data_IF_809244337403
#
_entry.id   IF_809244337403
#
_cell.length_a   1.000
_cell.length_b   1.000
_cell.length_c   1.000
_cell.angle_alpha   90.00
_cell.angle_beta   90.00
_cell.angle_gamma   90.00
#
_symmetry.space_group_name_H-M   'P 1'
#
loop_
_entity.id
_entity.type
_entity.pdbx_description
1 polymer ?
#
# COMPACT_ATOMS: atom_id res chain seq x y z
N UNK A 1 21.76 -27.93 16.09
CA UNK A 1 21.33 -27.48 17.71
C UNK A 1 20.11 -26.75 17.35
N UNK A 2 19.48 -26.38 16.27
CA UNK A 2 18.30 -25.59 16.52
C UNK A 2 17.29 -25.91 15.61
N UNK A 3 17.49 -27.27 14.90
CA UNK A 3 16.42 -28.11 14.25
C UNK A 3 15.47 -28.88 15.88
N UNK A 4 16.13 -29.56 16.50
CA UNK A 4 15.85 -30.08 17.08
C UNK A 4 15.00 -29.65 18.76
N UNK A 5 15.61 -28.29 18.97
CA UNK A 5 14.82 -27.43 19.94
C UNK A 5 13.53 -26.75 19.91
N UNK A 6 13.16 -26.43 18.43
CA UNK A 6 12.19 -26.28 17.85
C UNK A 6 11.36 -27.51 17.47
N UNK A 7 11.57 -28.96 17.04
CA UNK A 7 10.70 -30.24 17.99
C UNK A 7 10.37 -30.51 18.96
N UNK A 8 11.06 -29.98 20.00
CA UNK A 8 10.55 -30.25 21.10
C UNK A 8 9.80 -29.26 21.90
N UNK A 9 10.15 -28.07 21.21
CA UNK A 9 8.81 -26.53 21.34
C UNK A 9 7.37 -26.79 20.44
N UNK A 10 7.60 -27.73 19.39
CA UNK A 10 6.11 -28.15 18.67
C UNK A 10 5.30 -28.85 19.82
N UNK A 11 6.29 -30.02 20.45
CA UNK A 11 5.82 -31.25 21.36
C UNK A 11 5.34 -30.61 22.46
N UNK A 12 5.75 -29.67 22.81
CA UNK A 12 5.26 -28.96 24.22
C UNK A 12 4.21 -28.42 23.68
N UNK A 13 3.36 -27.80 22.68
CA UNK A 13 2.07 -27.46 22.36
C UNK A 13 1.29 -28.61 22.31
N UNK A 14 0.38 -28.35 22.96
CA UNK A 14 -1.21 -29.67 22.91
C UNK A 14 -1.31 -29.94 21.44
N UNK A 15 -1.70 -31.59 21.92
CA UNK A 15 -1.92 -32.02 20.04
C UNK A 15 -3.40 -31.09 19.43
N UNK A 16 -4.26 -31.01 19.86
CA UNK A 16 -5.45 -30.09 19.29
C UNK A 16 -4.95 -28.75 18.81
N UNK A 17 -4.35 -28.07 19.48
CA UNK A 17 -3.67 -26.54 19.12
C UNK A 17 -2.53 -26.95 17.52
N UNK A 18 -1.67 -27.90 17.96
CA UNK A 18 -1.03 -28.24 16.49
C UNK A 18 -1.74 -28.05 15.57
N UNK A 19 -2.84 -29.48 15.68
CA UNK A 19 -3.32 -29.48 14.29
C UNK A 19 -4.02 -28.05 13.92
N UNK A 20 -4.84 -27.71 14.94
CA UNK A 20 -5.54 -26.24 14.53
C UNK A 20 -4.83 -25.82 14.03
N UNK A 21 -3.65 -24.98 14.59
CA UNK A 21 -2.26 -24.05 13.90
C UNK A 21 -1.84 -24.67 12.82
N UNK A 22 -1.50 -26.16 12.67
CA UNK A 22 -0.68 -26.41 11.14
C UNK A 22 -2.22 -26.11 9.54
N UNK A 23 -3.30 -26.13 10.45
CA UNK A 23 -4.74 -25.95 9.39
C UNK A 23 -5.03 -24.71 9.12
N UNK A 24 -4.26 -23.93 9.78
CA UNK A 24 -4.99 -22.61 9.73
C UNK A 24 -3.72 -22.42 8.81
N UNK A 25 -2.53 -22.51 8.97
CA UNK A 25 -1.25 -22.64 8.11
C UNK A 25 -1.30 -22.84 6.31
N UNK A 26 -1.94 -24.48 6.56
CA UNK A 26 -2.14 -24.93 5.07
C UNK A 26 -3.41 -24.02 4.51
N UNK A 27 -4.74 -23.83 5.47
CA UNK A 27 -5.33 -23.11 4.54
C UNK A 27 -5.22 -21.40 4.29
N UNK A 28 -4.47 -20.86 4.86
CA UNK A 28 -3.55 -19.61 4.50
C UNK A 28 -2.52 -19.24 3.58
N UNK A 29 -1.90 -20.61 2.94
CA UNK A 29 -1.00 -20.74 2.11
C UNK A 29 -1.54 -21.15 0.45
N UNK A 30 -2.89 -22.02 0.75
CA UNK A 30 -3.25 -22.78 -0.17
C UNK A 30 -4.85 -21.47 -0.80
N UNK A 31 -4.92 -21.42 -2.28
CA UNK A 31 -6.27 -20.42 -3.01
C UNK A 31 -7.63 -21.82 -2.98
N UNK A 32 -8.69 -21.84 -2.62
CA UNK A 32 -9.72 -22.84 -2.73
C UNK A 32 -10.03 -22.81 -4.32
N UNK A 33 -10.09 -22.26 -5.22
CA UNK A 33 -10.54 -22.63 -6.41
C UNK A 33 -9.09 -23.71 -7.07
N UNK A 34 -8.12 -24.06 -6.40
CA UNK A 34 -6.88 -24.63 -6.81
C UNK A 34 -7.14 -25.76 -6.53
N UNK A 35 -8.15 -26.15 -5.52
CA UNK A 35 -7.59 -27.19 -4.39
C UNK A 35 -9.06 -28.17 -4.81
N UNK A 36 -9.96 -27.79 -6.30
CA UNK A 36 -11.17 -28.85 -6.12
C UNK A 36 -10.44 -30.36 -6.37
N UNK A 37 -9.28 -30.40 -7.18
CA UNK A 37 -8.92 -31.86 -7.53
C UNK A 37 -8.81 -32.48 -6.07
N UNK A 38 -8.42 -31.69 -4.79
CA UNK A 38 -7.82 -32.43 -3.47
C UNK A 38 -9.23 -32.86 -2.88
N UNK A 39 -10.42 -32.44 -2.95
CA UNK A 39 -11.81 -33.31 -2.22
C UNK A 39 -11.99 -34.65 -2.06
N UNK A 40 -12.18 -34.66 -0.48
CA UNK A 40 -11.87 -35.86 -0.46
C UNK A 40 -10.93 -36.80 -0.45
N UNK A 41 -9.82 -35.92 -0.57
CA UNK A 41 -8.23 -36.55 -0.56
C UNK A 41 -7.32 -36.78 0.79
N UNK A 42 -7.60 -37.80 1.50
CA UNK A 42 -7.10 -37.31 3.30
C UNK A 42 -5.80 -37.74 2.66
N UNK A 43 -4.85 -36.49 3.46
CA UNK A 43 -3.16 -36.24 2.96
C UNK A 43 -2.97 -36.08 4.59
N UNK A 44 -1.69 -36.93 4.71
CA UNK A 44 -0.98 -37.14 6.03
C UNK A 44 0.17 -35.81 5.53
N UNK A 45 0.92 -35.24 6.44
CA UNK A 45 2.61 -34.68 6.42
C UNK A 45 3.00 -35.05 7.61
N UNK A 46 3.98 -36.11 7.85
CA UNK A 46 4.84 -36.75 8.55
C UNK A 46 6.39 -35.67 8.77
N UNK A 47 6.81 -35.57 9.74
CA UNK A 47 7.95 -34.24 9.95
C UNK A 47 9.30 -36.29 10.30
N UNK A 48 9.73 -36.30 9.38
CA UNK A 48 10.77 -37.46 9.61
C UNK A 48 11.82 -37.36 10.28
N UNK A 49 12.13 -35.67 11.22
CA UNK A 49 13.07 -35.87 11.87
C UNK A 49 12.07 -36.10 13.77
N UNK A 50 11.13 -36.45 13.59
CA UNK A 50 9.89 -36.57 14.81
C UNK A 50 8.72 -37.48 14.31
N UNK A 51 7.83 -37.87 15.02
CA UNK A 51 6.89 -38.68 15.56
C UNK A 51 5.97 -37.21 15.13
N UNK A 52 5.79 -36.33 14.87
CA UNK A 52 4.74 -35.53 14.59
C UNK A 52 4.59 -35.53 12.83
N UNK A 53 2.86 -35.83 13.04
CA UNK A 53 2.06 -35.63 11.70
C UNK A 53 0.60 -34.77 12.27
N UNK A 54 0.11 -34.92 10.77
CA UNK A 54 -0.88 -33.55 10.56
C UNK A 54 -2.03 -34.43 9.66
N UNK A 55 -2.63 -34.97 9.95
CA UNK A 55 -4.09 -36.00 8.82
C UNK A 55 -4.85 -34.86 8.88
N UNK A 56 -5.37 -34.64 7.33
CA UNK A 56 -6.33 -33.66 7.16
C UNK A 56 -6.87 -33.58 5.73
N UNK A 57 -8.20 -33.26 5.15
CA UNK A 57 -8.97 -33.52 4.05
C UNK A 57 -9.28 -32.37 4.04
N UNK A 58 -9.84 -32.18 2.39
CA UNK A 58 -10.37 -30.80 1.96
C UNK A 58 -11.62 -31.27 1.79
N UNK A 59 -12.90 -30.02 2.30
CA UNK A 59 -14.02 -30.41 1.77
C UNK A 59 -14.54 -29.66 0.99
N UNK A 60 -14.12 -29.10 0.23
CA UNK A 60 -14.44 -28.59 -1.18
C UNK A 60 -14.38 -26.97 -0.60
N UNK A 61 -13.89 -26.19 0.25
CA UNK A 61 -13.86 -24.61 0.59
C UNK A 61 -12.45 -24.38 1.60
N UNK A 62 -12.14 -25.87 2.20
CA UNK A 62 -11.07 -25.66 3.51
C UNK A 62 -10.76 -26.96 3.28
N UNK A 63 -9.31 -27.35 4.23
CA UNK A 63 -8.99 -28.64 4.88
C UNK A 63 -9.26 -28.09 6.45
N UNK A 64 -9.68 -29.68 6.86
CA UNK A 64 -10.03 -29.85 7.94
C UNK A 64 -9.16 -31.11 8.65
N UNK A 65 -9.25 -31.51 9.55
CA UNK A 65 -8.63 -31.93 10.30
C UNK A 65 -9.56 -33.28 10.85
N UNK A 66 -9.06 -34.60 10.14
CA UNK A 66 -9.50 -35.71 10.16
C UNK A 66 -8.84 -37.04 10.70
N UNK A 67 -9.47 -38.00 11.06
CA UNK A 67 -8.84 -39.21 11.71
C UNK A 67 -9.11 -40.33 10.77
N UNK A 68 -9.50 -39.96 9.34
CA UNK A 68 -9.63 -41.36 8.11
C UNK A 68 -8.52 -41.29 7.92
N UNK A 69 -8.10 -42.75 7.38
CA UNK A 69 -6.99 -43.47 6.87
C UNK A 69 -6.39 -42.22 5.78
N UNK A 70 -5.21 -42.10 5.61
CA UNK A 70 -4.51 -41.00 4.41
C UNK A 70 -4.69 -42.02 2.98
N UNK A 71 -4.42 -41.35 2.25
CA UNK A 71 -4.18 -41.71 0.94
C UNK A 71 -2.84 -41.17 -0.19
N UNK A 72 -2.30 -39.85 1.02
CA UNK A 72 -1.40 -39.00 0.44
C UNK A 72 -0.42 -38.97 1.71
N UNK A 73 1.09 -39.40 1.64
CA UNK A 73 1.89 -39.22 2.97
C UNK A 73 3.05 -38.43 2.28
N UNK A 74 3.23 -37.69 2.88
CA UNK A 74 4.36 -36.90 2.56
C UNK A 74 5.50 -36.66 3.86
N UNK A 75 6.45 -36.42 3.20
CA UNK A 75 7.91 -37.13 4.14
C UNK A 75 9.03 -35.82 4.02
N UNK A 76 8.77 -35.29 5.15
CA UNK A 76 9.22 -33.82 5.06
C UNK A 76 10.70 -33.46 6.10
N UNK A 77 11.58 -33.29 5.92
CA UNK A 77 12.26 -33.07 7.48
C UNK A 77 11.82 -31.36 7.82
N UNK A 78 12.36 -31.27 9.34
CA UNK A 78 12.29 -29.72 9.95
C UNK A 78 12.62 -28.72 9.25
N UNK A 79 14.05 -29.02 8.92
CA UNK A 79 14.69 -28.42 7.71
C UNK A 79 14.63 -27.92 6.70
N UNK A 80 13.53 -28.70 5.70
CA UNK A 80 12.96 -28.44 4.53
C UNK A 80 12.05 -27.41 4.99
N UNK A 81 11.16 -27.23 5.97
CA UNK A 81 10.13 -26.64 6.25
C UNK A 81 10.56 -25.28 6.72
N UNK A 82 11.77 -25.13 7.63
CA UNK A 82 12.13 -23.97 7.98
C UNK A 82 13.62 -22.92 7.25
N UNK A 83 13.93 -23.79 6.22
CA UNK A 83 14.36 -23.04 4.59
C UNK A 83 13.67 -23.17 3.83
N UNK A 84 12.36 -22.79 3.38
CA UNK A 84 11.28 -22.75 2.60
C UNK A 84 12.22 -22.11 1.73
N UNK A 85 12.46 -22.77 0.46
CA UNK A 85 13.75 -21.84 -0.18
C UNK A 85 12.77 -21.44 -1.39
N UNK A 86 12.27 -21.93 -1.78
CA UNK A 86 11.28 -21.15 -3.40
C UNK A 86 9.88 -22.79 -3.23
N UNK A 87 9.17 -22.60 -3.94
CA UNK A 87 8.06 -23.10 -4.64
C UNK A 87 8.61 -24.38 -5.29
N UNK A 88 9.40 -23.99 -6.20
CA UNK A 88 10.39 -24.52 -6.97
C UNK A 88 10.90 -25.35 -6.79
N UNK A 89 12.18 -25.22 -5.67
CA UNK A 89 12.76 -26.12 -5.12
C UNK A 89 12.58 -26.98 -4.28
N UNK A 90 11.37 -26.80 -3.45
CA UNK A 90 10.22 -28.22 -2.99
C UNK A 90 9.67 -28.86 -3.71
N UNK A 91 9.42 -28.34 -5.14
CA UNK A 91 8.81 -29.23 -6.94
C UNK A 91 10.02 -29.79 -6.91
N UNK A 92 10.85 -29.45 -6.94
CA UNK A 92 12.36 -29.79 -7.76
C UNK A 92 12.74 -31.11 -6.65
N UNK A 93 12.98 -30.78 -4.68
CA UNK A 93 12.96 -31.82 -3.57
C UNK A 93 11.84 -32.66 -4.05
N UNK A 94 10.45 -32.82 -4.01
CA UNK A 94 9.50 -33.85 -4.76
C UNK A 94 10.13 -34.67 -5.86
N UNK A 95 10.23 -33.86 -6.78
CA UNK A 95 10.43 -34.92 -8.18
C UNK A 95 11.91 -35.69 -8.13
N UNK A 96 12.58 -35.42 -7.37
CA UNK A 96 14.02 -35.87 -7.40
C UNK A 96 14.05 -36.98 -5.94
N UNK A 97 12.88 -37.14 -5.20
CA UNK A 97 12.64 -37.97 -3.82
C UNK A 97 13.25 -37.30 -2.73
N UNK A 98 13.70 -36.42 -2.88
CA UNK A 98 14.39 -36.09 -1.35
C UNK A 98 13.13 -35.55 -0.56
N UNK A 99 12.23 -35.35 -0.86
CA UNK A 99 10.77 -35.39 -0.18
C UNK A 99 9.60 -36.66 -0.76
N UNK A 100 9.58 -37.09 -0.15
CA UNK A 100 8.97 -38.53 -0.18
C UNK A 100 7.96 -38.64 -0.13
N UNK A 101 6.96 -38.95 -0.86
CA UNK A 101 5.61 -38.74 -0.94
C UNK A 101 5.14 -40.01 -2.03
N UNK A 102 4.22 -40.86 -0.64
CA UNK A 102 3.59 -42.45 -0.77
C UNK A 102 1.96 -41.82 -1.78
N UNK A 103 2.11 -42.01 -2.16
CA UNK A 103 0.63 -42.19 -3.20
C UNK A 103 0.58 -42.56 -4.94
N UNK A 104 -0.78 -42.01 -5.33
CA UNK A 104 -1.03 -43.06 -6.76
C UNK A 104 -0.31 -41.52 -7.52
N UNK A 105 0.68 -42.20 -8.68
CA UNK A 105 1.08 -40.94 -9.52
C UNK A 105 0.24 -40.05 -9.83
N UNK A 106 -1.14 -40.39 -9.91
CA UNK A 106 -1.84 -39.56 -9.97
C UNK A 106 -1.90 -38.54 -8.92
N UNK A 107 -1.97 -38.87 -7.75
CA UNK A 107 -2.30 -37.92 -6.30
C UNK A 107 -0.87 -37.41 -6.24
N UNK A 108 0.07 -38.09 -6.77
CA UNK A 108 1.77 -37.59 -6.66
C UNK A 108 1.69 -35.88 -7.29
N UNK A 109 1.09 -36.07 -9.07
CA UNK A 109 1.30 -35.18 -9.77
C UNK A 109 0.05 -33.60 -8.96
N UNK A 110 -0.67 -34.14 -8.26
CA UNK A 110 -1.87 -33.51 -7.66
C UNK A 110 -0.94 -32.55 -6.47
N UNK A 111 -0.08 -33.19 -6.02
CA UNK A 111 0.92 -32.41 -5.06
C UNK A 111 1.68 -31.38 -5.69
N UNK A 112 2.35 -32.06 -6.76
CA UNK A 112 3.02 -31.03 -7.25
C UNK A 112 2.28 -30.06 -7.74
N UNK A 113 1.34 -30.04 -8.73
CA UNK A 113 0.39 -29.33 -9.19
C UNK A 113 -0.12 -27.82 -7.36
N UNK A 114 -0.15 -28.43 -6.72
CA UNK A 114 -0.62 -27.95 -5.13
C UNK A 114 0.80 -26.41 -5.29
N UNK A 115 2.22 -27.52 -4.75
CA UNK A 115 2.74 -26.76 -4.66
C UNK A 115 3.53 -25.54 -5.54
N UNK A 116 3.17 -25.95 -6.85
CA UNK A 116 3.06 -24.63 -7.89
C UNK A 116 2.64 -23.39 -7.90
N UNK A 117 0.65 -23.75 -6.69
CA UNK A 117 0.13 -22.58 -6.73
C UNK A 117 -0.22 -22.21 -5.29
N UNK A 118 0.75 -22.22 -4.95
CA UNK A 118 1.12 -21.73 -3.29
C UNK A 118 1.73 -20.58 -3.50
N UNK A 119 1.40 -19.28 -2.62
CA UNK A 119 1.72 -17.53 -2.92
C UNK A 119 3.03 -17.69 -2.35
N UNK A 120 4.03 -17.48 -2.74
CA UNK A 120 5.57 -17.90 -2.45
C UNK A 120 5.67 -16.48 -0.91
N UNK A 121 4.93 -15.24 -0.94
CA UNK A 121 4.74 -14.39 -0.36
C UNK A 121 4.08 -15.09 1.09
N UNK A 122 2.86 -15.51 0.94
CA UNK A 122 2.31 -15.90 2.12
C UNK A 122 3.25 -17.13 2.77
N UNK A 123 4.38 -17.91 2.01
CA UNK A 123 4.98 -18.95 2.86
C UNK A 123 5.92 -18.00 3.44
N UNK A 124 6.85 -16.79 3.13
CA UNK A 124 7.58 -16.04 3.99
C UNK A 124 6.89 -15.59 5.09
N UNK A 125 5.99 -15.07 4.85
CA UNK A 125 5.28 -14.56 6.28
C UNK A 125 4.71 -15.43 7.22
N UNK A 126 4.65 -16.75 6.78
CA UNK A 126 4.48 -18.05 7.78
C UNK A 126 5.94 -18.52 7.82
N UNK A 127 6.74 -18.92 7.47
CA UNK A 127 8.81 -18.94 7.84
C UNK A 127 8.77 -17.73 8.92
N UNK A 128 8.38 -16.57 8.51
CA UNK A 128 9.11 -15.51 9.50
C UNK A 128 8.17 -15.62 10.70
N UNK A 129 7.08 -15.73 10.65
CA UNK A 129 5.97 -16.13 12.36
C UNK A 129 6.66 -17.13 12.85
N UNK A 130 6.22 -18.56 12.12
CA UNK A 130 7.38 -19.67 13.10
C UNK A 130 9.10 -18.87 13.38
N UNK A 131 9.62 -18.63 13.02
CA UNK A 131 11.14 -18.01 13.45
C UNK A 131 11.28 -17.33 14.61
N UNK A 132 10.06 -16.36 14.45
CA UNK A 132 9.97 -14.96 15.65
C UNK A 132 9.74 -15.80 16.91
N UNK A 133 8.36 -16.83 16.41
CA UNK A 133 8.38 -17.73 17.25
C UNK A 133 8.97 -18.51 18.97
N UNK A 134 9.78 -19.08 17.75
CA UNK A 134 11.22 -19.55 18.13
C UNK A 134 12.40 -18.65 18.71
N UNK A 135 12.47 -16.90 18.40
CA UNK A 135 13.61 -16.61 18.49
C UNK A 135 14.95 -16.71 17.54
N UNK A 136 14.46 -17.41 16.39
CA UNK A 136 15.72 -17.45 15.58
C UNK A 136 15.21 -16.28 14.75
N UNK A 137 16.52 -15.22 14.87
CA UNK A 137 16.86 -13.75 14.47
C UNK A 137 17.04 -13.98 12.74
N UNK A 138 16.56 -13.15 12.30
CA UNK A 138 15.98 -13.58 10.32
C UNK A 138 17.57 -13.20 9.91
N UNK A 139 18.28 -13.74 9.63
CA UNK A 139 19.63 -13.80 9.29
C UNK A 139 19.64 -13.61 7.79
N UNK A 140 18.65 -14.07 7.40
CA UNK A 140 18.81 -14.25 5.32
C UNK A 140 17.60 -13.24 4.52
N UNK A 141 17.91 -12.86 3.76
CA UNK A 141 17.01 -11.78 2.90
C UNK A 141 16.04 -12.26 2.65
N UNK A 142 15.86 -13.78 2.57
CA UNK A 142 14.11 -14.06 2.15
C UNK A 142 13.36 -13.88 3.19
N UNK A 143 13.66 -13.52 4.38
CA UNK A 143 12.77 -13.60 5.21
C UNK A 143 12.28 -12.02 5.28
N UNK A 144 12.85 -10.93 5.30
CA UNK A 144 12.89 -9.61 5.17
C UNK A 144 11.40 -9.49 4.19
N UNK A 145 10.51 -8.27 4.31
CA UNK A 145 9.73 -7.85 3.49
C UNK A 145 10.65 -7.42 2.51
N UNK A 146 10.00 -6.83 1.66
CA UNK A 146 10.55 -6.95 0.30
C UNK A 146 11.13 -4.77 0.37
N UNK A 147 9.73 -4.28 0.69
CA UNK A 147 10.42 -2.80 1.00
C UNK A 147 11.65 -2.56 2.18
N UNK A 148 11.59 -3.29 3.08
CA UNK A 148 12.42 -3.13 4.30
C UNK A 148 14.16 -3.72 3.91
N UNK A 149 14.07 -4.51 2.71
CA UNK A 149 15.68 -4.71 1.84
C UNK A 149 16.50 -3.63 1.90
N UNK A 150 18.08 -3.30 2.39
CA UNK A 150 18.94 -3.02 1.85
C UNK A 150 20.38 -3.03 1.41
N UNK A 151 20.88 -2.43 1.41
CA UNK A 151 22.43 -3.38 0.89
C UNK A 151 23.35 -3.89 1.05
N UNK A 152 22.87 -3.41 2.87
CA UNK A 152 23.36 -3.96 4.14
C UNK A 152 22.90 -5.70 4.49
N UNK A 153 21.97 -6.21 3.37
CA UNK A 153 21.43 -7.81 3.61
C UNK A 153 21.59 -8.56 2.67
N UNK A 154 22.47 -7.65 1.51
CA UNK A 154 22.91 -8.49 0.55
C UNK A 154 24.14 -8.64 0.96
N UNK A 155 24.56 -10.45 1.46
CA UNK A 155 25.86 -11.01 1.83
C UNK A 155 26.17 -11.63 0.71
N UNK A 156 25.34 -12.01 -0.06
CA UNK A 156 26.30 -12.85 -1.58
C UNK A 156 25.67 -12.77 -2.45
N UNK A 157 26.22 -13.11 -3.76
CA UNK A 157 25.86 -13.61 -5.29
C UNK A 157 23.82 -14.05 -4.91
N UNK A 158 23.80 -14.81 -4.61
CA UNK A 158 22.68 -15.55 -4.31
C UNK A 158 21.85 -14.23 -3.86
N UNK A 159 21.81 -13.66 -3.10
CA UNK A 159 21.50 -12.43 -2.31
C UNK A 159 20.62 -11.57 -3.57
N UNK A 160 21.69 -11.17 -4.18
CA UNK A 160 21.78 -10.20 -5.23
C UNK A 160 20.84 -10.71 -6.26
N UNK A 161 20.64 -11.94 -6.72
CA UNK A 161 20.13 -12.58 -7.93
C UNK A 161 18.35 -12.96 -7.00
N UNK A 162 18.25 -13.34 -5.88
CA UNK A 162 16.66 -13.22 -5.00
C UNK A 162 16.59 -11.71 -5.63
N UNK A 163 16.96 -10.59 -5.03
CA UNK A 163 16.72 -9.06 -5.24
C UNK A 163 16.42 -9.11 -6.51
N UNK A 164 17.12 -9.22 -7.74
CA UNK A 164 16.48 -9.07 -8.81
C UNK A 164 15.44 -9.74 -9.11
N UNK A 165 15.23 -11.05 -8.87
CA UNK A 165 14.16 -11.69 -9.29
C UNK A 165 12.96 -11.89 -8.97
N UNK A 166 13.20 -10.80 -7.47
CA UNK A 166 11.88 -10.07 -6.49
C UNK A 166 11.09 -8.88 -6.80
N UNK A 167 12.68 -8.19 -7.80
CA UNK A 167 11.97 -6.98 -8.46
C UNK A 167 11.06 -7.47 -9.64
N UNK A 168 11.72 -8.38 -10.62
CA UNK A 168 10.87 -8.81 -11.91
C UNK A 168 9.52 -9.20 -11.23
N UNK A 169 9.49 -10.15 -10.30
CA UNK A 169 8.41 -10.60 -10.06
C UNK A 169 7.68 -9.42 -9.56
N UNK A 170 7.57 -8.48 -8.85
CA UNK A 170 7.07 -7.28 -8.76
C UNK A 170 6.77 -6.31 -9.55
N UNK A 171 7.54 -6.30 -10.69
CA UNK A 171 7.22 -5.37 -11.71
C UNK A 171 6.27 -4.96 -12.44
N UNK A 172 5.26 -5.70 -12.62
CA UNK A 172 4.00 -5.34 -13.04
C UNK A 172 2.88 -4.98 -11.99
N UNK A 173 3.40 -5.22 -10.35
CA UNK A 173 1.98 -4.84 -9.85
C UNK A 173 2.50 -3.81 -8.56
N UNK A 174 3.73 -3.31 -8.47
CA UNK A 174 4.28 -2.49 -7.64
C UNK A 174 5.87 -1.83 -8.12
N UNK A 175 5.72 -0.59 -9.22
CA UNK A 175 6.54 -0.15 -10.14
C UNK A 175 8.03 0.27 -9.56
N UNK A 176 7.31 1.04 -8.30
CA UNK A 176 8.24 1.76 -7.14
C UNK A 176 9.43 1.04 -6.29
N UNK A 177 8.46 -0.61 -6.12
CA UNK A 177 9.21 -1.14 -5.20
C UNK A 177 10.23 -2.26 -6.52
N UNK A 178 9.89 -2.61 -7.25
CA UNK A 178 10.31 -3.18 -8.62
C UNK A 178 11.89 -2.29 -8.72
N UNK A 179 11.81 -0.59 -9.29
CA UNK A 179 12.81 -0.05 -9.25
C UNK A 179 13.96 -0.03 -7.93
N UNK A 180 13.18 0.26 -6.95
CA UNK A 180 13.78 -0.04 -5.24
C UNK A 180 14.86 -0.90 -5.59
N UNK A 181 14.52 -2.25 -5.74
CA UNK A 181 14.80 -3.62 -5.56
C UNK A 181 15.68 -4.05 -6.45
N UNK A 182 15.41 -3.00 -7.51
CA UNK A 182 16.66 -3.40 -9.09
C UNK A 182 17.80 -2.76 -8.55
N UNK A 183 17.54 -1.30 -8.33
CA UNK A 183 18.91 -0.18 -7.76
C UNK A 183 19.89 -1.59 -6.60
N UNK A 184 19.27 -1.93 -5.65
CA UNK A 184 19.66 -2.39 -4.50
C UNK A 184 20.48 -3.48 -5.03
N UNK A 185 20.35 -4.40 -6.08
CA UNK A 185 20.98 -5.42 -6.91
C UNK A 185 21.24 -4.79 -7.33
N UNK A 186 21.56 -3.63 -8.37
CA UNK A 186 22.51 -2.89 -9.42
C UNK A 186 23.84 -2.74 -8.55
N UNK A 187 23.69 -1.47 -7.17
CA UNK A 187 24.09 -1.29 -6.04
C UNK A 187 25.46 -2.35 -5.62
N UNK A 188 24.68 -3.85 -5.53
CA UNK A 188 25.63 -4.77 -5.08
C UNK A 188 26.43 -5.67 -6.58
N UNK A 189 25.64 -5.61 -8.02
CA UNK A 189 26.52 -6.13 -8.67
C UNK A 189 26.04 -4.44 -9.82
N UNK A 190 27.18 -3.78 -10.06
CA UNK A 190 27.18 -2.80 -10.99
C UNK A 190 27.43 -3.09 -12.36
N UNK A 191 28.14 -3.96 -12.70
CA UNK A 191 28.63 -4.29 -13.74
C UNK A 191 27.65 -5.79 -14.12
N UNK A 192 26.46 -6.12 -13.61
CA UNK A 192 25.58 -7.01 -14.24
C UNK A 192 24.77 -6.29 -15.40
N UNK A 193 25.00 -6.75 -16.73
CA UNK A 193 24.13 -6.07 -18.10
C UNK A 193 23.01 -6.49 -17.49
N UNK A 194 22.24 -7.41 -17.38
CA UNK A 194 21.05 -7.65 -17.06
C UNK A 194 19.82 -6.29 -16.12
N UNK A 195 20.64 -6.33 -15.33
CA UNK A 195 20.61 -5.55 -14.17
C UNK A 195 20.12 -4.31 -14.65
N UNK A 196 21.29 -3.63 -15.46
CA UNK A 196 21.47 -2.46 -15.77
C UNK A 196 20.46 -2.64 -17.51
N UNK A 197 20.44 -3.08 -17.89
CA UNK A 197 19.56 -2.92 -18.78
C UNK A 197 18.26 -2.62 -18.05
N UNK A 198 17.77 -4.12 -17.47
CA UNK A 198 16.55 -3.11 -17.12
C UNK A 198 16.09 -2.34 -15.58
N UNK A 199 17.00 -1.00 -15.23
CA UNK A 199 16.69 -0.19 -15.28
C UNK A 199 16.83 0.82 -15.91
N UNK A 200 17.37 0.78 -17.52
CA UNK A 200 17.33 1.57 -18.27
C UNK A 200 15.57 1.34 -18.61
N UNK A 201 15.26 0.24 -18.90
CA UNK A 201 13.85 -0.19 -19.16
C UNK A 201 13.01 0.61 -18.33
N UNK A 202 13.34 0.55 -16.82
CA UNK A 202 12.58 1.50 -15.59
C UNK A 202 12.55 2.33 -15.80
N UNK A 203 13.70 3.24 -16.50
CA UNK A 203 13.96 4.89 -16.33
C UNK A 203 13.03 5.39 -17.57
N UNK A 204 12.97 4.35 -18.85
CA UNK A 204 12.11 4.80 -19.92
C UNK A 204 10.54 4.52 -19.59
N UNK A 205 10.43 3.72 -18.60
CA UNK A 205 8.98 3.64 -18.51
C UNK A 205 9.00 4.63 -17.21
N UNK A 206 9.42 5.57 -16.75
CA UNK A 206 9.68 6.43 -15.89
C UNK A 206 9.10 6.24 -14.71
N UNK A 207 9.62 5.21 -14.13
CA UNK A 207 9.59 4.41 -12.81
C UNK A 207 10.32 5.24 -11.78
N UNK A 208 11.41 5.98 -11.96
CA UNK A 208 12.22 6.59 -11.26
C UNK A 208 11.46 7.82 -10.79
N UNK A 209 10.04 8.18 -11.89
CA UNK A 209 9.27 8.77 -11.30
C UNK A 209 8.16 8.40 -10.20
N UNK A 210 8.47 7.51 -9.83
CA UNK A 210 7.72 7.00 -9.05
C UNK A 210 8.18 7.10 -7.51
N UNK A 211 7.91 7.48 -6.72
CA UNK A 211 7.83 7.58 -5.60
C UNK A 211 9.47 8.92 -5.14
N UNK A 212 10.11 9.06 -5.96
CA UNK A 212 11.28 10.65 -6.30
C UNK A 212 10.16 11.65 -6.33
N UNK A 213 9.67 12.00 -5.09
CA UNK A 213 9.52 13.19 -4.08
C UNK A 213 10.98 14.07 -4.28
N UNK A 214 11.70 13.83 -4.89
CA UNK A 214 12.90 14.69 -4.86
C UNK A 214 12.11 16.06 -3.93
N UNK A 215 12.82 16.18 -2.87
CA UNK A 215 12.23 17.30 -1.96
C UNK A 215 11.80 18.09 -2.81
N UNK A 216 11.06 18.96 -3.51
CA UNK A 216 10.79 20.06 -4.20
C UNK A 216 10.69 21.03 -3.46
N UNK A 217 10.98 22.59 -4.08
CA UNK A 217 10.82 23.83 -3.12
C UNK A 217 9.19 23.82 -3.52
N UNK A 218 8.52 24.27 -2.15
CA UNK A 218 7.52 24.25 -1.95
C UNK A 218 6.95 25.70 -2.99
N UNK A 219 6.20 25.60 -3.74
CA UNK A 219 5.67 26.63 -4.59
C UNK A 219 4.28 27.01 -4.32
N UNK A 220 4.35 27.90 -3.91
CA UNK A 220 3.00 28.77 -3.07
C UNK A 220 2.40 30.01 -3.88
N UNK A 221 1.24 30.32 -4.04
CA UNK A 221 0.13 31.38 -4.75
C UNK A 221 0.74 32.73 -4.27
N UNK A 222 1.24 33.88 -4.97
CA UNK A 222 1.70 35.05 -4.47
C UNK A 222 0.07 35.78 -3.95
N UNK A 223 -0.32 36.05 -2.92
CA UNK A 223 -1.51 36.98 -2.35
C UNK A 223 -1.00 38.66 -2.79
N UNK A 224 0.06 38.13 -2.19
CA UNK A 224 0.50 39.86 -2.66
C UNK A 224 1.89 39.87 -2.13
N UNK A 225 2.72 40.09 -3.96
CA UNK A 225 4.14 40.00 -3.73
C UNK A 225 5.31 40.08 -2.74
N UNK A 226 5.85 39.38 -2.52
CA UNK A 226 7.49 39.33 -1.40
C UNK A 226 6.18 39.43 0.06
N UNK A 227 4.98 39.87 0.36
CA UNK A 227 4.26 40.18 1.52
C UNK A 227 3.83 38.81 1.97
N UNK A 228 2.86 37.75 1.42
CA UNK A 228 1.97 36.85 1.78
C UNK A 228 1.65 36.24 0.52
N UNK A 229 1.91 34.69 0.60
CA UNK A 229 1.01 33.54 -0.05
C UNK A 229 0.75 32.34 0.72
N UNK A 230 -0.01 31.99 -0.30
CA UNK A 230 -1.36 30.62 0.22
C UNK A 230 -0.34 29.58 -0.69
N UNK A 231 -0.37 28.34 0.49
CA UNK A 231 0.31 26.83 -0.15
C UNK A 231 -1.09 26.29 -0.48
N UNK A 232 -1.42 25.46 -1.55
CA UNK A 232 -2.46 25.14 -2.07
C UNK A 232 -2.17 23.49 -1.66
N UNK A 233 -2.76 23.32 -0.78
CA UNK A 233 -3.19 21.66 -0.53
C UNK A 233 -4.40 21.06 -0.85
N UNK A 234 -4.60 20.23 -1.59
CA UNK A 234 -5.43 19.25 -2.00
C UNK A 234 -7.03 18.98 -1.17
N UNK A 235 -7.91 18.89 -1.52
CA UNK A 235 -9.22 18.78 -0.81
C UNK A 235 -9.47 19.84 0.74
N UNK A 236 -9.12 21.00 1.12
CA UNK A 236 -8.93 21.70 1.78
C UNK A 236 -9.65 23.50 0.73
N UNK A 237 -10.69 23.40 0.25
CA UNK A 237 -10.92 24.31 0.23
C UNK A 237 -10.29 25.17 -1.01
N UNK A 238 -9.02 24.39 -1.45
CA UNK A 238 -7.97 24.79 -2.45
C UNK A 238 -8.58 25.90 -3.27
N UNK A 239 -9.84 24.92 -4.23
CA UNK A 239 -10.10 25.48 -5.50
C UNK A 239 -11.37 26.92 -5.41
N UNK A 240 -11.90 27.02 -4.50
CA UNK A 240 -12.17 28.17 -3.82
C UNK A 240 -11.38 29.62 -3.48
N UNK A 241 -10.11 29.17 -2.52
CA UNK A 241 -8.91 30.17 -2.34
C UNK A 241 -8.71 30.28 -3.89
N UNK A 242 -8.16 29.47 -4.69
CA UNK A 242 -7.37 29.82 -6.01
C UNK A 242 -8.23 30.66 -6.96
N UNK A 243 -9.70 30.41 -6.44
CA UNK A 243 -10.62 31.44 -7.27
C UNK A 243 -10.66 32.48 -6.89
N UNK A 244 -11.26 32.83 -5.18
CA UNK A 244 -10.87 34.72 -5.08
C UNK A 244 -9.51 34.87 -4.97
N UNK A 245 -8.44 34.55 -5.28
CA UNK A 245 -7.27 34.94 -5.23
C UNK A 245 -7.26 35.69 -7.30
N UNK A 246 -7.33 34.44 -7.84
CA UNK A 246 -7.70 35.02 -9.38
C UNK A 246 -8.13 35.62 -9.79
N UNK A 247 -9.52 36.28 -9.22
CA UNK A 247 -10.46 37.38 -9.22
C UNK A 247 -9.80 38.31 -8.67
N UNK A 248 -9.19 38.14 -7.32
CA UNK A 248 -8.89 39.32 -6.70
C UNK A 248 -7.73 40.06 -7.71
N UNK A 249 -6.66 39.41 -8.20
CA UNK A 249 -5.60 39.47 -9.06
C UNK A 249 -5.77 40.08 -10.21
N UNK A 250 -7.05 39.51 -10.94
CA UNK A 250 -7.43 40.13 -12.28
C UNK A 250 -8.70 40.93 -12.29
N UNK A 251 -9.03 41.06 -11.17
CA UNK A 251 -9.91 42.02 -11.26
C UNK A 251 -11.53 41.82 -12.05
N UNK A 252 -11.47 40.53 -12.16
CA UNK A 252 -12.23 39.56 -13.13
C UNK A 252 -12.73 38.16 -12.71
N UNK A 253 -14.19 37.97 -12.87
CA UNK A 253 -14.55 36.85 -12.11
C UNK A 253 -13.89 35.83 -13.42
N UNK A 254 -13.69 34.53 -12.63
CA UNK A 254 -12.86 33.39 -13.25
C UNK A 254 -13.78 32.65 -14.28
N UNK A 255 -13.34 32.96 -15.39
CA UNK A 255 -14.34 32.01 -16.44
C UNK A 255 -14.22 30.70 -17.28
N UNK A 256 -14.26 29.61 -16.98
CA UNK A 256 -13.49 28.97 -17.65
C UNK A 256 -13.83 28.91 -19.59
N UNK A 257 -14.72 29.13 -19.99
CA UNK A 257 -15.04 29.40 -21.17
C UNK A 257 -14.01 30.29 -21.99
N UNK A 258 -13.37 31.27 -20.83
CA UNK A 258 -12.75 31.76 -21.24
C UNK A 258 -11.08 31.45 -21.44
N UNK A 259 -10.57 30.55 -21.12
CA UNK A 259 -9.30 30.20 -20.87
C UNK A 259 -9.45 28.40 -21.56
N UNK A 260 -9.86 28.53 -22.37
CA UNK A 260 -10.64 27.08 -23.30
C UNK A 260 -9.96 26.02 -22.55
N UNK A 261 -11.70 26.16 -21.73
CA UNK A 261 -11.66 25.15 -20.65
C UNK A 261 -10.71 24.72 -19.67
N UNK A 262 -9.65 25.56 -19.33
CA UNK A 262 -8.46 25.24 -18.58
C UNK A 262 -9.16 25.53 -16.88
N UNK A 263 -8.63 24.61 -16.15
CA UNK A 263 -9.37 25.47 -14.77
C UNK A 263 -8.54 26.00 -14.02
N UNK A 264 -9.05 27.14 -13.27
CA UNK A 264 -8.10 27.88 -11.39
C UNK A 264 -6.86 27.57 -11.83
N UNK A 265 -7.07 25.63 -11.24
CA UNK A 265 -5.95 25.23 -11.05
C UNK A 265 -4.65 25.28 -11.92
N UNK A 266 -4.83 25.07 -13.43
CA UNK A 266 -3.88 24.99 -14.35
C UNK A 266 -3.07 26.57 -15.16
N UNK A 267 -4.14 27.67 -14.49
CA UNK A 267 -3.65 29.24 -13.89
C UNK A 267 -2.12 29.07 -13.24
N UNK A 268 -3.03 28.62 -12.10
CA UNK A 268 -1.98 28.52 -11.30
C UNK A 268 -0.66 27.80 -11.04
N UNK A 269 -0.76 26.62 -11.51
CA UNK A 269 0.59 25.91 -11.75
C UNK A 269 1.62 26.50 -12.29
N UNK A 270 1.29 27.38 -13.67
CA UNK A 270 2.37 28.05 -14.27
C UNK A 270 2.89 29.43 -13.50
N UNK A 271 1.91 30.01 -12.26
CA UNK A 271 2.41 31.57 -11.67
C UNK A 271 2.54 30.96 -10.09
N UNK A 272 2.58 29.94 -9.94
CA UNK A 272 3.45 30.08 -8.41
C UNK A 272 4.83 29.99 -8.25
N UNK A 273 5.24 30.64 -7.14
CA UNK A 273 6.55 31.11 -6.53
C UNK A 273 6.74 30.46 -5.66
N UNK A 274 8.50 30.40 -5.05
CA UNK A 274 8.85 29.61 -4.01
C UNK A 274 8.80 30.20 -2.90
N UNK A 275 8.24 29.02 -1.52
CA UNK A 275 7.89 29.85 -0.26
C UNK A 275 8.45 30.76 -0.04
N UNK A 276 10.07 30.84 0.38
CA UNK A 276 11.23 31.49 0.15
C UNK A 276 11.49 33.01 0.36
N UNK A 277 10.20 33.25 -1.17
CA UNK A 277 10.23 34.70 -1.37
C UNK A 277 9.60 35.68 -1.17
N UNK A 278 8.70 35.19 0.56
CA UNK A 278 7.47 35.66 1.09
C UNK A 278 7.81 35.82 2.64
N UNK A 279 7.73 37.23 3.20
CA UNK A 279 7.29 37.23 4.70
C UNK A 279 6.68 36.46 5.20
N UNK A 280 5.09 36.23 5.05
CA UNK A 280 4.27 35.35 5.56
C UNK A 280 3.53 34.61 4.37
N UNK A 281 3.38 33.31 4.87
CA UNK A 281 2.74 31.98 4.06
C UNK A 281 1.57 31.32 5.30
N UNK A 282 0.73 31.14 4.09
CA UNK A 282 -0.38 30.51 5.07
C UNK A 282 -0.63 29.20 4.30
N UNK A 283 -1.17 28.22 5.27
CA UNK A 283 -1.41 26.92 4.59
C UNK A 283 -2.77 26.49 5.65
N UNK A 284 -3.98 26.21 4.85
CA UNK A 284 -5.24 25.13 5.03
C UNK A 284 -5.04 23.78 5.89
N UNK A 285 -5.06 23.32 6.39
CA UNK A 285 -5.27 21.96 6.94
C UNK A 285 -6.83 21.60 7.11
N UNK A 286 -6.88 20.38 6.97
CA UNK A 286 -7.88 19.80 7.30
C UNK A 286 -7.53 18.24 8.08
N UNK A 287 -8.77 17.83 8.67
CA UNK A 287 -8.28 16.44 9.34
C UNK A 287 -8.12 15.22 8.31
N UNK A 288 -7.45 14.44 8.31
CA UNK A 288 -6.69 13.71 7.13
C UNK A 288 -7.69 12.57 7.13
N UNK A 289 -8.55 12.09 7.56
CA UNK A 289 -9.36 11.28 7.12
C UNK A 289 -10.38 11.95 6.18
N UNK A 290 -10.78 12.85 6.78
CA UNK A 290 -11.60 13.90 6.07
C UNK A 290 -10.99 14.36 4.98
N UNK A 291 -10.30 14.56 4.68
CA UNK A 291 -9.74 14.98 3.45
C UNK A 291 -9.38 13.87 2.45
N UNK A 292 -8.95 12.36 2.64
CA UNK A 292 -9.14 11.62 2.22
C UNK A 292 -10.68 10.67 1.61
N UNK A 293 -12.08 10.77 2.55
CA UNK A 293 -13.48 11.22 2.29
C UNK A 293 -13.64 11.93 1.31
N UNK A 294 -13.27 13.11 1.04
CA UNK A 294 -13.22 14.24 0.29
C UNK A 294 -12.19 14.27 -1.12
N UNK A 295 -11.28 13.30 -0.86
CA UNK A 295 -10.63 13.22 -1.90
C UNK A 295 -11.88 12.21 -3.16
N UNK A 296 -11.73 10.94 -2.13
CA UNK A 296 -12.34 9.24 -2.98
C UNK A 296 -13.60 9.98 -3.32
N UNK A 297 -14.27 10.76 -2.94
CA UNK A 297 -15.80 11.53 -3.00
C UNK A 297 -15.70 12.26 -4.48
N UNK A 298 -14.60 13.34 -4.74
CA UNK A 298 -14.27 13.70 -6.28
C UNK A 298 -13.72 13.39 -6.68
N UNK A 299 -13.08 12.29 -7.04
CA UNK A 299 -12.00 11.57 -7.87
C UNK A 299 -12.63 10.57 -8.19
N UNK A 300 -12.80 9.79 -7.44
CA UNK A 300 -13.13 8.36 -7.79
C UNK A 300 -14.71 8.16 -8.58
N UNK A 301 -15.77 8.65 -7.19
CA UNK A 301 -17.18 9.15 -7.69
C UNK A 301 -17.47 9.91 -8.56
N UNK A 302 -17.20 11.28 -8.33
CA UNK A 302 -17.62 12.46 -8.93
C UNK A 302 -17.25 12.53 -10.56
N UNK A 303 -15.83 12.43 -10.63
CA UNK A 303 -14.88 12.58 -11.93
C UNK A 303 -14.70 11.31 -12.48
N UNK A 304 -14.57 10.23 -11.85
CA UNK A 304 -14.67 8.48 -12.39
C UNK A 304 -13.38 8.80 -12.47
N UNK A 305 -12.32 8.62 -12.13
CA UNK A 305 -10.72 8.36 -12.61
C UNK A 305 -10.18 7.36 -12.09
N UNK A 306 -10.76 6.42 -11.41
CA UNK A 306 -10.66 5.13 -11.46
C UNK A 306 -11.17 4.01 -12.65
N UNK A 307 -12.03 4.57 -13.65
CA UNK A 307 -12.88 3.76 -14.56
C UNK A 307 -12.02 3.26 -15.65
N UNK A 308 -12.07 2.44 -16.61
CA UNK A 308 -11.32 1.90 -17.37
C UNK A 308 -10.87 2.65 -18.20
N UNK A 309 -11.66 3.83 -18.97
CA UNK A 309 -11.45 4.47 -20.11
C UNK A 309 -10.37 5.27 -19.30
N UNK A 310 -10.82 6.29 -18.07
CA UNK A 310 -9.70 6.98 -17.40
C UNK A 310 -8.13 6.06 -17.57
N UNK A 311 -8.34 5.09 -16.99
CA UNK A 311 -7.18 4.25 -16.63
C UNK A 311 -6.28 4.07 -18.09
N UNK A 312 -7.00 3.72 -19.26
CA UNK A 312 -6.21 3.23 -20.58
C UNK A 312 -5.86 4.89 -21.04
N UNK A 313 -6.37 5.65 -20.64
CA UNK A 313 -6.03 7.22 -21.15
C UNK A 313 -4.81 7.91 -20.69
N UNK A 314 -4.69 7.49 -19.07
CA UNK A 314 -3.65 8.70 -18.17
C UNK A 314 -2.64 7.76 -17.49
N UNK A 315 -3.06 6.26 -17.93
CA UNK A 315 -2.44 5.41 -16.90
C UNK A 315 -2.14 4.01 -17.67
N UNK A 316 -2.03 3.85 -18.81
CA UNK A 316 -2.66 2.74 -19.81
C UNK A 316 -1.59 1.12 -19.04
N UNK A 317 -0.62 1.57 -18.55
CA UNK A 317 0.08 0.63 -17.77
C UNK A 317 -0.30 -0.28 -16.83
N UNK A 318 -1.43 0.76 -16.47
CA UNK A 318 -2.00 -0.04 -14.73
C UNK A 318 -3.14 -1.00 -14.98
N UNK A 319 -3.56 -0.97 -16.45
CA UNK A 319 -4.66 -1.80 -16.76
C UNK A 319 -4.75 -3.08 -16.26
N UNK A 320 -3.84 -3.67 -16.34
CA UNK A 320 -3.51 -5.08 -15.93
C UNK A 320 -3.81 -4.98 -14.37
N UNK A 321 -3.37 -3.87 -13.79
CA UNK A 321 -2.88 -4.36 -11.93
C UNK A 321 -3.77 -3.78 -11.45
N UNK A 322 -4.81 -3.17 -11.93
CA UNK A 322 -5.88 -2.40 -11.28
C UNK A 322 -6.84 -3.67 -11.00
N UNK A 323 -7.29 -3.73 -9.71
CA UNK A 323 -8.07 -4.48 -8.78
C UNK A 323 -9.21 -4.45 -9.55
N UNK A 324 -9.98 -3.33 -9.13
CA UNK A 324 -11.39 -2.97 -9.67
C UNK A 324 -11.38 -1.49 -10.55
N UNK A 325 -11.86 -1.68 -11.41
CA UNK A 325 -12.30 -0.38 -11.80
C UNK A 325 -13.34 0.27 -11.62
N UNK A 326 -13.73 1.33 -10.93
CA UNK A 326 -15.37 2.17 -10.17
C UNK A 326 -15.04 1.24 -8.99
N UNK A 327 -14.37 1.20 -8.14
CA UNK A 327 -14.21 0.64 -6.69
C UNK A 327 -15.29 1.33 -5.88
N UNK A 328 -15.64 0.32 -4.98
CA UNK A 328 -16.43 1.17 -3.46
C UNK A 328 -15.34 1.40 -2.34
N UNK A 329 -15.74 1.91 -1.66
CA UNK A 329 -15.36 2.64 -0.50
C UNK A 329 -14.09 1.52 -0.39
N UNK A 330 -14.21 0.36 0.38
CA UNK A 330 -14.02 -0.55 0.91
C UNK A 330 -12.77 -1.58 0.16
N UNK A 331 -13.37 -1.16 -1.57
CA UNK A 331 -12.23 -1.95 -2.27
C UNK A 331 -11.25 -0.86 -2.57
N UNK A 332 -11.58 0.44 -2.74
CA UNK A 332 -10.48 1.76 -2.66
C UNK A 332 -9.73 1.95 -1.38
N UNK A 333 -9.77 1.36 -0.48
CA UNK A 333 -9.02 1.02 0.83
C UNK A 333 -8.06 -0.15 0.98
N UNK A 334 -8.93 -0.53 0.39
CA UNK A 334 -8.29 -2.03 0.34
C UNK A 334 -7.01 -2.80 -0.66
N UNK A 335 -6.97 -1.86 -1.80
CA UNK A 335 -6.15 -1.37 -2.51
C UNK A 335 -5.52 -0.20 -2.95
N UNK A 336 -5.34 0.48 -1.46
CA UNK A 336 -5.53 2.18 -1.73
C UNK A 336 -3.60 2.49 -2.14
N UNK A 337 -2.76 1.43 -1.93
CA UNK A 337 -1.35 1.33 -2.36
C UNK A 337 -1.36 1.31 -4.08
N UNK A 338 -1.95 0.27 -4.70
CA UNK A 338 -2.11 0.18 -5.74
C UNK A 338 -2.93 1.36 -6.53
N UNK A 339 -3.85 1.97 -6.50
CA UNK A 339 -4.26 3.34 -6.69
C UNK A 339 -4.07 4.49 -6.51
N UNK A 340 -2.58 4.64 -5.37
CA UNK A 340 -1.75 5.48 -5.20
C UNK A 340 -0.90 5.93 -6.59
N UNK A 341 -0.90 4.99 -7.50
CA UNK A 341 -0.11 4.81 -8.47
C UNK A 341 -0.33 5.73 -9.51
N UNK A 342 -2.06 5.69 -9.36
CA UNK A 342 -2.84 6.48 -10.20
C UNK A 342 -2.50 8.34 -10.20
N UNK A 343 -1.21 9.26 -10.87
CA UNK A 343 -0.91 10.10 -10.22
C UNK A 343 -2.08 11.11 -10.13
N UNK A 344 -3.67 11.21 -10.42
CA UNK A 344 -3.96 12.34 -9.90
C UNK A 344 -5.17 11.90 -8.61
N UNK A 345 -4.91 10.23 -8.43
CA UNK A 345 -5.20 9.81 -7.17
C UNK A 345 -4.41 10.41 -6.40
N UNK A 346 -3.05 9.62 -6.40
CA UNK A 346 -2.06 10.10 -5.83
C UNK A 346 -1.87 11.62 -5.03
N UNK A 347 -2.24 12.54 -5.97
CA UNK A 347 -1.44 13.57 -5.59
C UNK A 347 -2.92 14.46 -4.71
N UNK A 348 -4.18 13.51 -4.89
CA UNK A 348 -5.53 13.77 -3.69
C UNK A 348 -5.20 13.34 -2.29
N UNK A 349 -4.94 12.11 -2.32
CA UNK A 349 -4.38 10.93 -1.37
C UNK A 349 -3.68 11.06 -0.49
N UNK A 350 -2.63 11.07 -1.22
CA UNK A 350 -0.84 11.18 -0.18
C UNK A 350 -1.03 12.00 0.94
N UNK A 351 -0.33 12.20 1.62
CA UNK A 351 0.10 12.80 2.96
C UNK A 351 0.32 14.01 3.03
N UNK A 352 -0.10 14.55 3.65
CA UNK A 352 0.74 15.96 3.99
C UNK A 352 1.73 16.36 3.95
N UNK A 353 2.19 14.94 5.03
CA UNK A 353 3.93 15.00 5.17
C UNK A 353 4.48 15.26 4.08
N UNK A 354 4.37 14.40 2.98
CA UNK A 354 5.10 14.52 1.70
C UNK A 354 4.50 16.00 0.85
N UNK A 355 3.62 16.89 0.97
CA UNK A 355 3.54 17.81 0.26
C UNK A 355 4.55 18.68 0.94
N UNK A 356 4.81 18.95 2.44
CA UNK A 356 5.51 19.79 2.90
C UNK A 356 6.57 19.39 3.93
N UNK A 357 7.26 18.32 2.93
CA UNK A 357 8.84 17.97 3.16
C UNK A 357 8.90 17.55 4.08
N UNK A 358 7.73 16.61 4.91
CA UNK A 358 7.36 16.59 6.68
C UNK A 358 7.53 17.73 7.41
N UNK A 359 7.72 18.88 7.39
CA UNK A 359 7.76 20.22 8.13
C UNK A 359 6.85 20.75 7.90
N UNK A 360 5.29 21.43 8.61
CA UNK A 360 5.03 23.29 8.53
C UNK A 360 5.69 24.23 9.01
N UNK A 361 7.57 24.09 9.51
CA UNK A 361 8.12 25.20 9.58
C UNK A 361 8.03 26.48 8.60
N UNK A 362 7.73 25.89 7.34
CA UNK A 362 7.86 27.34 6.29
C UNK A 362 6.45 28.15 6.36
N UNK A 363 5.70 27.57 6.95
CA UNK A 363 4.34 28.36 7.62
C UNK A 363 3.97 29.38 8.95
N UNK A 364 4.22 30.45 8.30
CA UNK A 364 3.23 31.17 9.64
C UNK A 364 2.05 30.99 10.05
N UNK A 365 1.23 30.85 9.28
CA UNK A 365 -0.31 30.29 9.43
C UNK A 365 -1.14 29.36 9.38
N UNK A 366 -1.18 27.95 10.10
CA UNK A 366 -1.77 26.92 10.28
C UNK A 366 -2.86 27.02 10.29
N UNK A 367 -3.92 26.75 9.33
CA UNK A 367 -5.31 27.47 9.45
C UNK A 367 -6.05 25.77 9.33
N UNK A 368 -7.23 25.87 10.19
CA UNK A 368 -7.68 24.19 10.07
C UNK A 368 -9.08 25.20 9.21
N UNK A 369 -9.45 24.48 7.88
CA UNK A 369 -10.78 24.48 7.19
C UNK A 369 -12.40 24.59 7.50
N UNK A 370 -12.08 24.00 9.06
CA UNK A 370 -13.23 24.71 9.67
C UNK A 370 -13.37 26.17 10.42
N UNK A 371 -12.05 26.76 10.04
CA UNK A 371 -12.03 28.47 10.39
C UNK A 371 -11.82 29.17 9.03
N UNK A 372 -12.64 28.79 7.60
CA UNK A 372 -12.23 29.56 6.65
C UNK A 372 -12.64 31.07 6.27
N UNK A 373 -13.27 31.58 7.78
CA UNK A 373 -13.29 33.12 8.05
C UNK A 373 -11.79 33.63 8.47
N UNK A 374 -10.93 33.22 9.50
CA UNK A 374 -9.77 33.60 9.74
C UNK A 374 -8.82 33.53 8.34
N UNK A 375 -9.17 32.78 7.48
CA UNK A 375 -8.77 32.93 5.58
C UNK A 375 -8.55 34.09 5.24
N UNK A 376 -10.10 34.04 5.03
CA UNK A 376 -10.41 35.65 4.34
C UNK A 376 -10.24 37.00 5.18
N UNK A 377 -10.15 36.88 6.71
CA UNK A 377 -9.67 38.17 7.41
C UNK A 377 -8.21 38.58 7.40
N UNK A 378 -7.26 37.54 7.05
CA UNK A 378 -5.71 37.56 6.77
C UNK A 378 -5.71 37.74 4.92
N UNK A 379 -7.00 37.24 4.31
CA UNK A 379 -6.66 38.07 3.32
C UNK A 379 -6.59 39.62 3.03
N UNK A 380 -8.08 39.90 3.45
CA UNK A 380 -8.59 41.47 3.87
C UNK A 380 -7.39 42.49 4.30
N UNK A 381 -6.85 41.50 5.41
CA UNK A 381 -5.39 42.67 6.39
C UNK A 381 -4.49 42.61 5.24
N UNK A 382 -4.18 41.76 4.41
CA UNK A 382 -3.05 41.59 3.78
C UNK A 382 -3.07 42.67 2.56
N UNK A 383 -4.65 42.84 1.77
CA UNK A 383 -5.01 43.25 0.35
C UNK A 383 -5.23 44.64 0.16
N UNK A 384 -6.01 45.05 1.89
CA UNK A 384 -6.48 46.10 2.05
C UNK A 384 -7.59 46.56 1.36
N UNK A 385 -8.32 45.26 1.05
CA UNK A 385 -9.40 45.19 0.29
C UNK A 385 -10.26 43.81 0.51
N UNK A 386 -11.52 44.19 0.27
CA UNK A 386 -12.42 43.00 0.60
C UNK A 386 -12.23 41.36 -0.59
N UNK A 387 -11.60 40.41 -0.04
CA UNK A 387 -11.54 39.21 -0.61
C UNK A 387 -12.78 38.45 -0.34
N UNK A 388 -13.87 38.04 -0.79
CA UNK A 388 -14.46 37.09 -0.74
C UNK A 388 -14.16 35.24 -1.25
N UNK A 389 -14.31 34.46 -0.40
CA UNK A 389 -14.11 33.21 -0.95
C UNK A 389 -15.03 32.60 -0.86
N UNK A 390 -15.44 32.42 -2.07
CA UNK A 390 -16.82 31.72 -2.91
C UNK A 390 -16.71 30.46 -2.15
N UNK A 391 -18.32 29.81 -1.53
CA UNK A 391 -18.67 28.68 -1.38
C UNK A 391 -18.89 27.89 -2.67
N UNK A 392 -18.04 27.18 -3.62
CA UNK A 392 -17.51 26.62 -4.33
C UNK A 392 -17.74 25.06 -4.49
N UNK A 393 -18.56 24.55 -5.00
CA UNK A 393 -18.14 23.18 -5.18
C UNK A 393 -18.45 22.13 -4.39
N UNK A 394 -19.65 22.27 -3.64
CA UNK A 394 -20.39 20.66 -3.10
C UNK A 394 -20.27 19.78 -3.62
N UNK A 395 -19.57 18.65 -3.67
CA UNK A 395 -19.33 17.48 -4.72
C UNK A 395 -20.55 16.44 -4.71
N UNK A 396 -20.80 16.20 -5.54
CA UNK A 396 -22.24 15.25 -5.67
C UNK A 396 -22.61 14.02 -5.13
N UNK A 397 -21.55 13.36 -4.47
CA UNK A 397 -21.52 12.50 -4.14
C UNK A 397 -20.61 12.71 -2.87
N UNK A 398 -21.42 12.91 -1.59
CA UNK A 398 -20.84 12.78 -0.61
C UNK A 398 -20.53 11.80 0.50
N UNK A 399 -19.25 10.96 0.45
CA UNK A 399 -18.67 10.33 1.14
C UNK A 399 -18.83 10.65 2.82
N UNK A 400 -19.58 9.82 3.70
CA UNK A 400 -19.25 10.82 5.37
C UNK A 400 -18.33 9.26 5.98
N UNK A 401 -17.84 9.49 6.87
CA UNK A 401 -16.95 9.11 8.39
C UNK A 401 -17.71 7.77 8.45
N UNK A 402 -19.07 7.37 9.02
CA UNK A 402 -19.52 6.41 9.58
C UNK A 402 -19.77 5.33 8.06
N UNK A 403 -19.32 6.01 6.88
CA UNK A 403 -19.66 4.67 6.13
C UNK A 403 -18.13 3.67 6.46
N UNK A 404 -17.15 3.99 6.61
CA UNK A 404 -15.94 3.16 7.17
C UNK A 404 -16.55 2.41 8.25
N UNK A 405 -16.34 0.80 8.04
CA UNK A 405 -15.73 -0.07 9.48
C UNK A 405 -15.27 0.58 10.02
N UNK A 406 -14.92 0.18 11.15
CA UNK A 406 -14.34 -0.15 12.16
C UNK A 406 -12.29 -0.30 11.57
N UNK A 407 -12.12 -1.75 11.09
CA UNK A 407 -10.97 -2.05 9.92
C UNK A 407 -10.20 -1.32 9.43
N UNK A 408 -10.94 -0.23 8.60
CA UNK A 408 -10.62 0.57 7.25
C UNK A 408 -10.22 2.10 7.96
N UNK A 409 -11.21 2.19 9.29
CA UNK A 409 -10.64 3.68 9.81
C UNK A 409 -8.99 3.31 10.54
N UNK A 410 -9.45 2.37 11.13
CA UNK A 410 -7.78 1.82 11.46
C UNK A 410 -6.98 1.51 10.54
N UNK A 411 -7.06 1.05 9.51
CA UNK A 411 -5.85 1.21 8.43
C UNK A 411 -5.71 2.46 7.94
N UNK A 412 -6.54 3.74 8.03
CA UNK A 412 -6.20 5.20 7.63
C UNK A 412 -5.64 5.51 8.37
N UNK A 413 -6.02 5.36 9.48
CA UNK A 413 -5.73 5.92 10.70
C UNK A 413 -3.95 5.76 11.21
N UNK A 414 -3.65 4.54 10.87
CA UNK A 414 -2.11 4.31 10.13
C UNK A 414 -1.20 4.89 9.18
N UNK A 415 -1.74 4.94 7.97
CA UNK A 415 -1.36 5.47 6.60
C UNK A 415 -1.26 7.18 7.02
N UNK A 416 -2.17 7.77 8.04
CA UNK A 416 -1.59 8.96 8.27
C UNK A 416 -1.27 8.90 9.18
N UNK A 417 -0.82 8.30 10.04
CA UNK A 417 -0.06 8.35 10.88
C UNK A 417 0.62 9.74 11.43
N UNK A 418 1.66 9.80 10.05
CA UNK A 418 2.73 11.56 10.33
C UNK A 418 1.67 12.48 9.83
N UNK A 419 0.74 12.18 9.36
CA UNK A 419 -0.42 13.64 8.92
C UNK A 419 -0.66 13.81 10.51
N UNK A 420 -1.22 12.91 11.37
CA UNK A 420 -1.77 13.38 12.62
C UNK A 420 -0.98 14.00 13.67
N UNK A 421 0.62 13.45 13.64
CA UNK A 421 1.96 14.26 14.34
C UNK A 421 1.84 15.40 13.99
N UNK A 422 2.44 15.44 12.70
CA UNK A 422 1.77 17.02 12.46
C UNK A 422 1.54 17.84 12.89
N UNK A 423 -0.23 17.44 12.28
CA UNK A 423 -1.44 18.27 12.70
C UNK A 423 -1.80 17.90 14.16
N UNK A 424 -0.81 17.67 15.35
CA UNK A 424 -1.51 17.52 16.64
C UNK A 424 -1.88 18.40 17.04
N UNK A 425 -1.54 19.85 16.74
CA UNK A 425 -2.05 20.75 17.60
C UNK A 425 -3.14 21.36 17.18
N UNK A 426 -3.77 20.60 16.12
CA UNK A 426 -5.44 21.23 15.51
C UNK A 426 -6.41 19.62 15.30
N UNK A 427 -5.45 18.79 15.25
CA UNK A 427 -6.74 17.29 14.65
C UNK A 427 -5.74 16.10 15.72
N UNK A 428 -6.66 15.38 16.33
CA UNK A 428 -5.86 14.22 16.69
C UNK A 428 -6.39 12.80 16.43
N UNK A 429 -6.38 11.64 16.31
CA UNK A 429 -6.63 10.73 15.60
C UNK A 429 -8.07 10.23 17.09
N UNK A 430 -7.90 10.64 18.40
CA UNK A 430 -8.84 10.38 19.05
C UNK A 430 -10.15 10.83 19.08
N UNK A 431 -10.32 12.56 18.61
CA UNK A 431 -10.88 13.17 18.13
C UNK A 431 -12.09 12.41 16.82
N UNK A 432 -11.37 12.07 15.79
CA UNK A 432 -11.93 11.58 14.29
C UNK A 432 -12.28 10.18 14.87
N UNK A 433 -11.30 9.67 15.84
CA UNK A 433 -12.48 7.96 16.44
C UNK A 433 -13.72 8.28 17.44
N UNK A 434 -14.03 9.61 18.15
CA UNK A 434 -14.86 9.83 18.22
C UNK A 434 -16.09 10.18 18.03
N UNK A 435 -15.54 10.95 17.10
CA UNK A 435 -16.79 11.55 15.71
C UNK A 435 -17.58 10.01 14.50
N UNK A 436 -16.31 9.35 14.63
CA UNK A 436 -16.67 8.36 13.77
C UNK A 436 -17.95 7.10 14.87
N UNK A 437 -17.87 7.17 16.14
CA UNK A 437 -18.59 6.28 17.13
C UNK A 437 -20.26 6.55 16.97
N UNK A 438 -19.62 8.31 17.33
CA UNK A 438 -21.13 9.13 17.40
C UNK A 438 -21.56 8.96 16.60
N UNK A 439 -21.85 8.48 15.24
CA UNK A 439 -22.05 9.14 14.03
C UNK A 439 -22.87 7.42 13.23
N UNK A 440 -22.32 6.35 14.17
CA UNK A 440 -22.79 5.15 14.57
C UNK A 440 -23.84 4.60 14.92
N UNK A 441 -23.43 5.62 16.06
CA UNK A 441 -24.84 5.10 17.05
C UNK A 441 -26.44 6.22 16.81
N UNK A 442 -26.41 7.24 15.71
CA UNK A 442 -27.37 7.57 15.11
C UNK A 442 -28.20 6.66 14.10
N UNK A 443 -27.40 5.51 13.92
CA UNK A 443 -28.12 4.08 12.85
C UNK A 443 -29.01 3.17 13.82
N UNK A 444 -28.93 3.57 14.74
CA UNK A 444 -29.72 2.23 15.80
C UNK A 444 -30.63 3.16 16.02
#
# INVERSE_FOLDING_TARGET
>A
MKSKLLIYGLRLIPEAKRQLFFIRAVNFLTESNELINFKDKVTEIRLVDSNLSWCFVFDGQQFLITKQVPKIIVYVSIADVLHFASTERLKEKVTSGKISVIASEKDKQLIIGLLQSINPVRVSQCVSYLRSMFGLKDSRIEDKALGDLTIRDIASEADIDYVRDQALAVEGHCPALALHLMHLAHAARPKGPFIRRKLDEYRAKEFDRIGQHKLRPLEVIPVVEGKMAYFPLPKVACSSIKTALYEFHHQRVFDSCNYNGQHVHDYWRDNMLKVDDFARTIIVVRDPIERFLSAYSSRVLDYGELNRAAIAHQSAWMLKSIPHFRPSLSQFIEHLDVYLQVPSISHHCQTLATWVNGSLASFSDIIPMSNMVKVQELLNEVTQTEVLIPRNQVGKNRVQLEQLSRRELDFLLRFYQCDYELLAPWYSQQAVIKKWKSRQQIKV
#
